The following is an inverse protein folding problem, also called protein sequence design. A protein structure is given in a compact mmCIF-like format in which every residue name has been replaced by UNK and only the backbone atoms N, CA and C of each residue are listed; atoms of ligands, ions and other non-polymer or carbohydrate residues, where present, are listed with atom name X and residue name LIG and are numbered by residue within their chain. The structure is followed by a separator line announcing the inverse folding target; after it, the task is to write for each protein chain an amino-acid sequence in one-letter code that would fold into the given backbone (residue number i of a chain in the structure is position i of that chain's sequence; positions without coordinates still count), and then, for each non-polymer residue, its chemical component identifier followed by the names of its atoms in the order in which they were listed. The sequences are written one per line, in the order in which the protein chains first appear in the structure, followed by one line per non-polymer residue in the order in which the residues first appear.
data_IF_201850466234
#
_entry.id   IF_201850466234
#
_cell.length_a   1.000
_cell.length_b   1.000
_cell.length_c   1.000
_cell.angle_alpha   90.00
_cell.angle_beta   90.00
_cell.angle_gamma   90.00
#
_symmetry.space_group_name_H-M   'P 1'
#
loop_
_entity.id
_entity.type
_entity.pdbx_description
1 polymer ?
#
# COMPACT_ATOMS: atom_id res chain seq x y z
N UNK A 1 -71.57 26.38 -19.85
CA UNK A 1 -71.83 27.89 -19.83
C UNK A 1 -72.81 27.79 -18.38
N UNK A 2 -72.51 28.85 -17.40
CA UNK A 2 -72.93 29.27 -16.03
C UNK A 2 -71.93 27.89 -15.13
N UNK A 3 -71.57 28.08 -13.92
CA UNK A 3 -71.23 29.05 -12.89
C UNK A 3 -72.32 28.88 -11.52
N UNK A 4 -71.40 28.78 -10.40
CA UNK A 4 -72.01 29.42 -9.34
C UNK A 4 -72.75 28.32 -7.94
N UNK A 5 -72.36 27.85 -6.78
CA UNK A 5 -71.15 28.55 -5.91
C UNK A 5 -71.09 27.76 -4.51
N UNK A 6 -70.10 28.53 -4.15
CA UNK A 6 -69.77 28.01 -2.75
C UNK A 6 -70.53 26.79 -1.49
N UNK A 7 -69.49 26.65 -0.73
CA UNK A 7 -69.36 26.43 0.91
C UNK A 7 -68.76 25.82 1.80
N UNK A 8 -67.22 26.13 1.99
CA UNK A 8 -67.02 26.24 3.48
C UNK A 8 -66.86 24.81 4.49
N UNK A 9 -65.72 25.31 5.77
CA UNK A 9 -65.12 24.63 6.75
C UNK A 9 -63.99 23.68 6.04
N UNK A 10 -62.58 24.01 6.31
CA UNK A 10 -62.05 24.41 7.88
C UNK A 10 -62.15 23.41 8.96
N UNK A 11 -61.06 22.78 8.87
CA UNK A 11 -60.24 22.17 9.61
C UNK A 11 -58.91 21.33 8.83
N UNK A 12 -58.12 21.63 9.47
CA UNK A 12 -56.98 21.71 10.62
C UNK A 12 -56.06 21.22 10.65
N UNK A 13 -54.78 20.55 10.35
CA UNK A 13 -53.26 20.29 10.35
C UNK A 13 -52.42 21.14 9.91
N UNK A 14 -51.75 21.53 10.77
CA UNK A 14 -50.57 22.41 11.04
C UNK A 14 -49.40 21.42 10.71
N UNK A 15 -49.42 21.44 9.84
CA UNK A 15 -47.51 20.90 9.19
C UNK A 15 -46.35 21.36 10.10
N UNK A 16 -46.19 21.20 11.32
CA UNK A 16 -44.96 21.11 12.22
C UNK A 16 -43.57 20.53 11.69
N UNK A 17 -43.26 21.84 10.90
CA UNK A 17 -41.76 22.12 10.54
C UNK A 17 -40.58 21.97 11.28
N UNK A 18 -40.28 20.22 12.14
CA UNK A 18 -39.28 20.47 12.93
C UNK A 18 -38.22 19.90 12.14
N UNK A 19 -37.12 21.25 11.72
CA UNK A 19 -35.88 20.94 11.48
C UNK A 19 -35.28 20.88 13.15
N UNK A 20 -34.79 19.82 13.70
CA UNK A 20 -33.66 19.12 14.11
C UNK A 20 -32.84 18.39 13.78
N UNK A 21 -32.15 18.95 13.73
CA UNK A 21 -30.54 18.47 13.02
C UNK A 21 -29.98 17.75 13.97
N UNK A 22 -30.17 16.63 14.05
CA UNK A 22 -29.22 15.07 15.05
C UNK A 22 -28.68 14.77 13.77
N UNK A 23 -28.86 14.73 12.77
CA UNK A 23 -27.69 14.18 11.57
C UNK A 23 -26.56 13.77 12.46
N UNK A 24 -25.98 12.57 13.07
CA UNK A 24 -24.47 12.12 13.40
C UNK A 24 -24.49 11.34 12.24
N UNK A 25 -24.06 12.15 10.92
CA UNK A 25 -23.19 11.91 9.86
C UNK A 25 -21.83 11.11 10.84
N UNK A 26 -21.92 9.62 10.24
CA UNK A 26 -20.59 9.29 10.69
C UNK A 26 -20.33 8.77 9.17
N UNK A 27 -20.10 10.24 8.63
CA UNK A 27 -19.56 10.53 7.13
C UNK A 27 -18.64 9.68 6.48
N UNK A 28 -18.62 8.59 6.41
CA UNK A 28 -17.96 7.86 5.45
C UNK A 28 -16.69 7.91 5.04
N UNK A 29 -15.93 8.30 5.93
CA UNK A 29 -14.45 8.83 5.78
C UNK A 29 -13.48 8.47 4.15
N UNK A 30 -13.43 8.73 3.12
CA UNK A 30 -12.64 8.42 2.13
C UNK A 30 -11.34 8.76 2.33
N UNK A 31 -10.41 7.66 2.21
CA UNK A 31 -8.95 8.12 1.83
C UNK A 31 -8.44 9.25 0.52
N UNK A 32 -8.60 10.16 1.50
CA UNK A 32 -8.29 11.77 0.29
C UNK A 32 -6.64 11.88 0.63
N UNK A 33 -6.50 12.99 -0.36
CA UNK A 33 -4.47 13.37 0.09
C UNK A 33 -4.77 14.13 1.78
N UNK A 34 -3.62 14.22 2.48
CA UNK A 34 -3.70 14.19 3.53
C UNK A 34 -4.04 13.80 4.59
N UNK A 35 -4.96 12.62 4.74
CA UNK A 35 -5.59 11.72 5.45
C UNK A 35 -5.09 10.87 6.34
N UNK A 36 -5.16 10.94 7.51
CA UNK A 36 -4.29 9.82 7.72
C UNK A 36 -4.87 8.31 8.03
N UNK A 37 -4.25 7.40 7.65
CA UNK A 37 -5.21 6.10 7.50
C UNK A 37 -4.33 5.19 8.64
N UNK A 38 -4.86 4.29 9.34
CA UNK A 38 -4.41 3.26 9.69
C UNK A 38 -4.80 1.96 9.19
N UNK A 39 -4.26 0.94 9.13
CA UNK A 39 -4.26 0.03 8.35
C UNK A 39 -3.88 -1.81 8.98
N UNK A 40 -4.71 -2.32 8.74
CA UNK A 40 -3.73 -3.79 9.06
C UNK A 40 -3.72 -4.41 7.67
N UNK A 41 -2.36 -4.95 7.47
CA UNK A 41 -2.43 -5.50 6.34
C UNK A 41 -1.08 -7.04 6.55
N UNK A 42 -0.89 -7.58 5.12
CA UNK A 42 0.14 -8.42 5.37
C UNK A 42 0.53 -8.23 3.83
N UNK A 43 1.54 -8.59 3.38
CA UNK A 43 2.54 -9.08 2.37
C UNK A 43 3.27 -10.49 2.20
N UNK A 44 2.80 -10.50 1.04
CA UNK A 44 3.55 -12.08 0.45
C UNK A 44 4.03 -11.61 -1.11
N UNK A 45 5.47 -12.22 -0.88
CA UNK A 45 6.40 -11.99 -1.24
C UNK A 45 6.78 -13.62 -2.72
N UNK A 46 6.49 -13.68 -3.67
CA UNK A 46 6.73 -14.53 -4.56
C UNK A 46 5.82 -15.61 -3.70
N UNK A 47 4.94 -15.64 -3.66
CA UNK A 47 4.49 -17.14 -2.94
C UNK A 47 4.36 -16.77 -1.15
N UNK A 48 5.64 -16.30 -0.99
CA UNK A 48 5.66 -16.50 1.00
C UNK A 48 5.10 -15.14 1.29
N UNK A 49 4.63 -15.51 2.64
CA UNK A 49 4.06 -14.29 3.51
C UNK A 49 5.46 -14.12 4.64
N UNK A 50 5.67 -12.49 3.76
CA UNK A 50 7.14 -12.42 5.08
C UNK A 50 6.58 -11.17 5.80
N UNK A 51 5.35 -10.55 6.14
CA UNK A 51 4.40 -9.96 7.12
C UNK A 51 3.04 -10.44 7.03
N UNK A 52 2.47 -10.58 8.20
CA UNK A 52 1.01 -11.11 8.30
C UNK A 52 0.79 -9.92 9.53
N UNK A 53 -0.78 -9.87 9.34
CA UNK A 53 -1.65 -9.22 9.97
C UNK A 53 -1.34 -8.03 11.08
N UNK A 54 -0.10 -7.29 10.35
CA UNK A 54 0.88 -6.62 10.94
C UNK A 54 -0.33 -4.56 10.90
N UNK A 55 0.52 -3.83 11.90
CA UNK A 55 -0.82 -2.56 11.91
C UNK A 55 0.32 -1.58 11.52
N UNK A 56 0.01 -0.71 10.62
CA UNK A 56 0.48 0.86 10.04
C UNK A 56 -0.40 1.56 10.02
N UNK A 57 0.12 3.26 10.49
CA UNK A 57 -0.27 4.52 9.66
C UNK A 57 0.17 4.67 9.12
N UNK A 58 0.15 5.66 7.67
CA UNK A 58 0.57 6.58 7.09
C UNK A 58 -0.04 7.66 6.53
N UNK A 59 0.24 8.79 5.66
CA UNK A 59 -0.02 9.92 5.29
C UNK A 59 -0.68 9.88 4.01
N UNK A 60 -2.02 9.50 3.77
CA UNK A 60 -2.25 9.28 1.95
C UNK A 60 -1.74 11.11 1.94
N UNK A 61 -0.90 11.03 0.29
CA UNK A 61 0.18 12.02 0.05
C UNK A 61 1.30 11.75 0.40
N UNK A 62 1.60 11.15 1.53
CA UNK A 62 3.33 10.85 1.62
C UNK A 62 4.21 10.47 0.67
N UNK A 63 5.49 9.91 1.05
CA UNK A 63 6.15 8.87 0.15
C UNK A 63 6.38 7.70 1.16
N UNK A 64 5.74 7.55 1.89
CA UNK A 64 5.50 6.37 2.92
C UNK A 64 5.17 5.05 2.47
N UNK A 65 4.65 5.17 1.02
CA UNK A 65 4.06 3.57 0.28
C UNK A 65 4.43 4.03 -0.93
N UNK A 66 4.68 2.59 -1.51
CA UNK A 66 4.68 2.96 -3.26
C UNK A 66 3.30 4.19 -3.76
N UNK A 67 3.68 4.37 -4.53
CA UNK A 67 3.12 5.02 -5.67
C UNK A 67 1.70 4.20 -6.12
N UNK A 68 2.08 3.23 -6.87
CA UNK A 68 1.05 2.29 -7.22
C UNK A 68 0.32 2.03 -6.09
N UNK A 69 1.02 1.12 -4.93
CA UNK A 69 -0.32 1.26 -4.01
C UNK A 69 -0.68 2.17 -3.18
N UNK A 70 -0.39 3.17 -2.92
CA UNK A 70 -1.47 4.54 -2.35
C UNK A 70 -2.59 4.90 -3.62
N UNK A 71 -2.43 5.05 -4.47
CA UNK A 71 -3.29 4.86 -5.57
C UNK A 71 -4.14 4.16 -5.69
N UNK A 72 -3.98 2.98 -5.10
CA UNK A 72 -4.61 1.77 -5.56
C UNK A 72 -5.57 1.93 -4.45
N UNK A 73 -5.20 2.73 -3.16
CA UNK A 73 -5.93 2.74 -1.73
C UNK A 73 -7.00 4.37 -1.37
N UNK A 74 -6.79 5.53 -2.51
CA UNK A 74 -7.59 6.57 -3.01
C UNK A 74 -9.07 6.06 -2.86
N UNK A 75 -9.95 7.01 -2.29
CA UNK A 75 -10.77 7.19 -2.51
C UNK A 75 -11.90 5.35 -1.41
N UNK A 76 -10.92 5.00 -0.65
CA UNK A 76 -11.71 3.51 0.29
C UNK A 76 -12.51 4.26 1.28
N UNK A 77 -13.50 3.60 2.16
CA UNK A 77 -13.86 4.10 3.37
C UNK A 77 -12.98 3.14 4.26
N UNK A 78 -12.99 3.66 5.90
CA UNK A 78 -13.39 2.59 7.09
C UNK A 78 -13.59 1.22 6.58
N UNK A 79 -12.77 0.52 7.01
CA UNK A 79 -13.58 -0.88 7.39
C UNK A 79 -13.50 -2.05 5.62
N UNK A 80 -13.14 -0.86 4.97
CA UNK A 80 -12.59 -1.86 3.43
C UNK A 80 -11.71 -2.45 3.23
N UNK A 81 -11.59 -3.66 2.42
CA UNK A 81 -10.36 -4.24 2.42
C UNK A 81 -9.81 -4.65 0.71
N UNK A 82 -8.94 -4.51 0.67
CA UNK A 82 -8.56 -4.46 -0.77
C UNK A 82 -7.17 -5.71 -1.06
N UNK A 83 -7.01 -6.69 -1.32
CA UNK A 83 -5.61 -7.02 -2.10
C UNK A 83 -5.01 -6.06 -3.28
N UNK A 84 -3.59 -6.12 -3.54
CA UNK A 84 -3.36 -5.10 -4.62
C UNK A 84 -1.41 -5.99 -5.06
N UNK A 85 -1.67 -6.35 -6.12
CA UNK A 85 -0.75 -7.20 -6.97
C UNK A 85 0.29 -5.97 -7.30
N UNK A 86 1.29 -5.81 -7.19
CA UNK A 86 2.96 -5.15 -7.44
C UNK A 86 3.75 -5.79 -8.39
N UNK A 87 4.45 -5.32 -9.28
CA UNK A 87 5.62 -6.16 -9.47
C UNK A 87 7.03 -5.31 -8.63
N UNK A 88 7.98 -5.65 -8.19
CA UNK A 88 8.87 -4.97 -7.63
C UNK A 88 9.49 -3.71 -8.36
N UNK A 89 9.25 -3.48 -9.63
CA UNK A 89 9.45 -2.29 -10.48
C UNK A 89 8.56 -1.19 -9.92
N UNK A 90 7.49 -1.83 -9.82
CA UNK A 90 6.17 -0.86 -9.35
C UNK A 90 6.26 -0.72 -7.72
N UNK A 91 6.95 -0.97 -6.80
CA UNK A 91 6.49 -0.83 -5.50
C UNK A 91 8.25 -0.40 -4.53
N UNK A 92 9.19 -0.70 -5.48
CA UNK A 92 10.60 -0.35 -4.81
C UNK A 92 11.39 -0.43 -5.95
N UNK A 93 11.14 -0.02 -7.20
CA UNK A 93 11.79 0.84 -8.46
C UNK A 93 12.27 -0.13 -9.21
N UNK A 94 12.65 -0.09 -10.66
CA UNK A 94 13.27 -1.38 -11.35
C UNK A 94 14.69 -1.86 -11.09
N UNK A 95 14.71 -2.91 -11.00
CA UNK A 95 16.16 -3.77 -11.26
C UNK A 95 16.59 -2.80 -11.97
N UNK A 96 18.27 -2.48 -11.68
CA UNK A 96 19.16 -1.48 -11.99
C UNK A 96 20.36 -2.53 -12.47
N UNK A 97 20.27 -2.12 -13.73
CA UNK A 97 21.85 -3.08 -14.38
C UNK A 97 23.15 -2.29 -13.65
N UNK A 98 23.41 -1.44 -13.43
CA UNK A 98 24.34 -0.48 -13.06
C UNK A 98 24.68 -0.98 -11.51
N UNK A 99 23.61 -1.36 -11.02
CA UNK A 99 23.92 -1.70 -9.55
C UNK A 99 24.38 -3.54 -9.04
N UNK A 100 24.68 -4.47 -10.20
CA UNK A 100 24.95 -5.53 -10.26
C UNK A 100 26.81 -4.99 -10.39
N UNK A 101 27.49 -5.64 -9.70
CA UNK A 101 29.13 -5.49 -10.04
C UNK A 101 30.07 -6.53 -9.57
N UNK A 102 30.65 -7.14 -11.18
CA UNK A 102 31.70 -8.34 -10.91
C UNK A 102 32.65 -8.01 -9.85
N UNK A 103 33.21 -8.34 -9.16
CA UNK A 103 34.09 -8.79 -8.11
C UNK A 103 34.68 -10.03 -8.23
N UNK A 104 36.06 -10.34 -8.39
CA UNK A 104 36.78 -11.60 -7.66
C UNK A 104 36.13 -12.37 -6.55
N UNK A 105 36.17 -13.22 -6.19
CA UNK A 105 35.94 -14.13 -4.85
C UNK A 105 36.82 -13.76 -3.72
N UNK A 106 38.10 -13.28 -4.10
CA UNK A 106 39.57 -12.45 -3.57
C UNK A 106 38.86 -11.28 -2.75
N UNK A 107 38.32 -10.45 -2.86
CA UNK A 107 37.78 -9.57 -2.66
C UNK A 107 36.55 -9.54 -0.94
N UNK A 108 36.20 -10.62 -1.46
CA UNK A 108 35.03 -11.21 -0.67
C UNK A 108 35.65 -10.98 0.88
N UNK A 109 35.01 -10.87 2.01
CA UNK A 109 35.81 -11.41 3.25
C UNK A 109 35.79 -12.55 3.75
N UNK A 110 37.32 -13.18 3.71
CA UNK A 110 37.40 -14.43 4.53
C UNK A 110 36.07 -15.46 5.05
N UNK A 111 36.05 -16.28 5.17
CA UNK A 111 35.33 -17.56 5.81
C UNK A 111 33.73 -17.18 5.62
N UNK A 112 33.62 -16.79 4.36
CA UNK A 112 31.75 -16.57 3.83
C UNK A 112 31.36 -17.85 2.81
N UNK A 113 30.70 -18.37 3.48
CA UNK A 113 30.15 -19.50 2.76
C UNK A 113 29.21 -18.61 1.51
N UNK A 114 29.91 -19.15 -0.02
CA UNK A 114 29.30 -18.75 -1.15
C UNK A 114 28.09 -19.21 -2.27
N UNK A 115 27.13 -18.76 -1.91
CA UNK A 115 25.88 -19.30 -2.34
C UNK A 115 25.27 -18.41 -2.99
N UNK A 116 24.48 -18.18 -3.85
CA UNK A 116 23.67 -17.42 -5.25
C UNK A 116 22.40 -17.33 -4.34
N UNK A 117 21.50 -16.25 -4.19
CA UNK A 117 21.12 -15.43 -3.62
C UNK A 117 20.94 -14.89 -2.21
N UNK A 118 22.11 -15.73 -1.89
CA UNK A 118 22.62 -14.83 -0.14
C UNK A 118 22.78 -13.64 0.23
N UNK A 119 22.63 -12.78 0.52
CA UNK A 119 22.59 -11.69 1.40
C UNK A 119 23.83 -11.73 2.38
N UNK A 120 25.03 -10.54 1.59
CA UNK A 120 26.02 -10.02 2.32
C UNK A 120 25.64 -8.95 3.04
N UNK A 121 26.29 -8.29 4.19
CA UNK A 121 26.81 -6.97 4.68
C UNK A 121 28.19 -6.83 4.57
N UNK A 122 28.33 -6.08 3.37
CA UNK A 122 29.73 -4.91 3.06
C UNK A 122 29.22 -3.58 3.69
N UNK A 123 30.45 -3.57 4.53
CA UNK A 123 30.25 -1.99 5.42
C UNK A 123 28.88 -1.72 6.42
N UNK A 124 28.23 -1.44 5.72
CA UNK A 124 27.05 -1.02 6.29
C UNK A 124 25.23 -1.12 5.17
N UNK A 125 26.28 -1.66 3.81
CA UNK A 125 25.35 -1.88 2.74
C UNK A 125 25.06 -3.53 2.65
N UNK A 126 23.66 -3.67 2.48
CA UNK A 126 23.54 -5.41 2.57
C UNK A 126 23.62 -5.50 0.55
N UNK A 127 23.90 -6.72 0.44
CA UNK A 127 24.35 -6.89 -0.80
C UNK A 127 24.04 -8.44 -1.57
N UNK A 128 23.49 -8.38 -2.36
CA UNK A 128 23.18 -10.15 -2.40
C UNK A 128 24.17 -10.62 -3.62
N UNK A 129 24.56 -12.46 -3.71
CA UNK A 129 25.27 -12.86 -4.34
C UNK A 129 24.25 -13.22 -5.76
N UNK A 130 24.50 -12.49 -6.71
CA UNK A 130 22.93 -13.01 -7.77
C UNK A 130 23.67 -14.21 -8.64
N UNK A 131 24.94 -14.07 -9.09
CA UNK A 131 25.48 -15.34 -9.82
C UNK A 131 27.21 -15.37 -9.15
N UNK A 132 27.30 -17.05 -9.27
CA UNK A 132 28.95 -17.15 -9.08
C UNK A 132 28.91 -18.10 -10.63
N UNK A 133 30.56 -17.65 -10.87
CA UNK A 133 30.73 -17.81 -12.38
C UNK A 133 31.95 -18.77 -12.17
N UNK A 134 32.70 -19.46 -13.08
CA UNK A 134 33.39 -20.18 -12.93
C UNK A 134 34.86 -19.77 -12.84
N UNK A 135 34.99 -18.60 -13.42
CA UNK A 135 36.41 -17.79 -13.03
C UNK A 135 36.83 -17.21 -11.87
N UNK A 136 36.17 -17.87 -10.82
CA UNK A 136 36.28 -17.46 -9.32
C UNK A 136 35.82 -15.69 -9.23
N UNK A 137 34.62 -14.91 -10.19
CA UNK A 137 34.09 -14.26 -10.27
C UNK A 137 33.03 -14.23 -9.24
N UNK A 138 32.38 -13.32 -9.06
CA UNK A 138 31.11 -13.42 -8.53
C UNK A 138 30.14 -12.09 -8.86
N UNK A 139 28.99 -12.15 -8.83
CA UNK A 139 27.94 -10.73 -9.47
C UNK A 139 27.40 -10.81 -8.08
N UNK A 140 27.43 -9.69 -7.47
CA UNK A 140 27.43 -8.85 -6.55
C UNK A 140 25.61 -8.03 -7.16
N UNK A 141 24.92 -8.08 -6.03
CA UNK A 141 23.65 -6.88 -7.21
C UNK A 141 23.19 -6.12 -5.58
N UNK A 142 23.34 -4.87 -5.79
CA UNK A 142 23.14 -3.95 -4.64
C UNK A 142 21.69 -3.30 -4.87
N UNK A 143 20.43 -4.26 -5.97
CA UNK A 143 19.36 -3.30 -5.39
C UNK A 143 18.70 -3.70 -4.78
N UNK A 144 17.55 -3.12 -4.41
CA UNK A 144 16.40 -3.17 -3.46
C UNK A 144 16.35 -4.87 -3.39
N UNK A 145 16.72 -5.74 -2.18
CA UNK A 145 16.00 -7.23 -2.65
C UNK A 145 14.71 -7.38 -2.71
N UNK A 146 13.69 -6.58 -2.81
CA UNK A 146 11.75 -6.81 -3.31
C UNK A 146 12.14 -6.01 -5.04
N UNK A 147 12.84 -5.79 -5.61
CA UNK A 147 12.32 -5.13 -6.87
C UNK A 147 12.90 -5.88 -8.01
N UNK A 148 12.79 -6.80 -7.57
CA UNK A 148 13.18 -8.08 -8.86
C UNK A 148 11.62 -8.80 -8.84
N UNK A 149 10.75 -8.92 -7.95
CA UNK A 149 9.61 -9.88 -6.77
C UNK A 149 8.42 -9.72 -7.33
N UNK A 150 7.12 -10.69 -7.16
CA UNK A 150 5.96 -10.28 -7.04
C UNK A 150 5.31 -10.02 -5.68
N UNK A 151 4.65 -9.23 -5.42
CA UNK A 151 4.52 -8.47 -4.04
C UNK A 151 2.85 -8.59 -4.24
N UNK A 152 2.38 -9.43 -2.89
CA UNK A 152 0.83 -8.76 -3.01
C UNK A 152 0.92 -8.41 -1.57
N UNK A 153 -0.05 -7.25 -1.44
CA UNK A 153 -0.23 -6.91 -0.43
C UNK A 153 -1.86 -6.42 -0.09
N UNK A 154 -2.43 -7.51 1.00
CA UNK A 154 -3.56 -7.41 1.44
C UNK A 154 -3.78 -6.85 2.78
N UNK A 155 -4.99 -5.63 2.64
CA UNK A 155 -4.56 -4.19 3.23
C UNK A 155 -6.17 -4.34 3.25
N UNK A 156 -6.61 -4.27 4.94
CA UNK A 156 -7.96 -3.30 5.51
C UNK A 156 -7.77 -1.98 6.19
N UNK A 157 -8.43 -1.25 5.68
CA UNK A 157 -8.61 0.09 6.45
C UNK A 157 -9.53 -0.37 7.39
N UNK A 158 -8.69 0.26 8.53
CA UNK A 158 -9.56 0.43 10.20
C UNK A 158 -9.99 1.68 10.89
N UNK A 159 -9.11 2.35 10.40
CA UNK A 159 -9.79 3.79 10.56
C UNK A 159 -8.90 5.21 9.08
N UNK A 160 -9.44 6.34 9.24
CA UNK A 160 -9.23 7.11 9.03
C UNK A 160 -9.52 8.41 9.58
N UNK A 161 -8.44 9.26 9.74
CA UNK A 161 -8.79 10.75 10.49
C UNK A 161 -8.32 11.70 9.68
#
# INVERSE_FOLDING_TARGET
MKRIKNAVFLSGVIAVLILSIAGCGSGSSKIGNGSKVTVQYSINVDGRDVVTDSRMSFVAGSSMLPAALQSALIGLHSGSSKTVALSGAQAYGPVKKELFTRVPVTSLPQNIELKEGKILTLGQTPVRIAKILQDNTVVLDRNNPLAGNQLIYSIKILKIE
#
